data_IF_674414613206
#
_entry.id   IF_674414613206
#
_cell.length_a   1.000
_cell.length_b   1.000
_cell.length_c   1.000
_cell.angle_alpha   90.00
_cell.angle_beta   90.00
_cell.angle_gamma   90.00
#
_symmetry.space_group_name_H-M   'P 1'
#
loop_
_entity.id
_entity.type
_entity.pdbx_description
1 polymer ?
#
# COMPACT_ATOMS: atom_id res chain seq x y z
N UNK A 1 5.50 -4.55 -5.61
CA UNK A 1 6.44 -5.67 -5.20
C UNK A 1 5.95 -6.61 -3.90
N UNK A 2 6.69 -7.86 -3.94
CA UNK A 2 5.83 -8.66 -3.21
C UNK A 2 7.62 -9.64 -2.28
N UNK A 3 8.84 -9.41 -3.52
CA UNK A 3 10.07 -10.14 -2.51
C UNK A 3 11.30 -9.21 -2.82
N UNK A 4 11.61 -8.88 -1.81
CA UNK A 4 13.26 -7.91 -1.93
C UNK A 4 14.14 -8.81 -1.74
N UNK A 5 15.60 -8.20 -2.83
CA UNK A 5 16.77 -8.33 -2.25
C UNK A 5 17.45 -7.04 -1.39
N UNK A 6 17.61 -7.66 -0.13
CA UNK A 6 18.33 -6.38 0.39
C UNK A 6 19.72 -6.32 0.46
N UNK A 7 20.93 -5.16 0.19
CA UNK A 7 21.58 -5.49 0.22
C UNK A 7 22.96 -4.45 0.96
N UNK A 8 23.41 -4.28 1.95
CA UNK A 8 23.95 -3.76 2.94
C UNK A 8 25.17 -3.38 2.01
N UNK A 9 26.08 -2.37 3.51
CA UNK A 9 27.28 -1.86 3.19
C UNK A 9 28.50 -3.14 2.55
N UNK A 10 29.09 -2.66 1.19
CA UNK A 10 30.23 -3.22 1.12
C UNK A 10 31.60 -2.85 1.95
N UNK A 11 31.79 -3.70 2.23
CA UNK A 11 33.19 -3.34 2.74
C UNK A 11 34.26 -3.32 1.82
N UNK A 12 35.45 -2.78 2.38
CA UNK A 12 36.52 -2.96 1.03
C UNK A 12 37.01 -4.34 1.00
N UNK A 13 36.94 -5.23 0.18
CA UNK A 13 37.67 -6.74 -0.41
C UNK A 13 36.62 -7.80 0.02
N UNK A 14 35.20 -7.46 0.41
CA UNK A 14 34.16 -7.94 0.84
C UNK A 14 33.05 -8.14 -0.04
N UNK A 15 32.68 -9.69 0.26
CA UNK A 15 31.10 -9.04 -0.24
C UNK A 15 29.77 -8.65 0.23
N UNK A 16 29.13 -7.65 0.09
CA UNK A 16 28.16 -7.42 1.10
C UNK A 16 26.93 -8.45 1.33
N UNK A 17 26.48 -8.31 2.41
CA UNK A 17 25.50 -8.93 3.15
C UNK A 17 24.18 -9.27 2.23
N UNK A 18 23.59 -10.23 2.17
CA UNK A 18 22.81 -9.44 1.25
C UNK A 18 21.72 -10.34 1.88
N UNK A 19 20.28 -9.90 2.28
CA UNK A 19 19.24 -11.00 2.65
C UNK A 19 17.80 -10.59 1.76
N UNK A 20 17.28 -11.89 2.05
CA UNK A 20 15.76 -11.51 1.58
C UNK A 20 14.68 -11.76 2.30
N UNK A 21 13.66 -10.54 1.84
CA UNK A 21 12.22 -10.62 1.94
C UNK A 21 11.20 -11.17 1.20
N UNK A 22 10.79 -12.07 1.11
CA UNK A 22 9.67 -12.94 0.93
C UNK A 22 8.27 -12.60 1.45
N UNK A 23 6.82 -11.83 0.83
CA UNK A 23 5.96 -12.23 1.04
C UNK A 23 4.75 -12.25 -0.44
N UNK A 24 5.11 -13.04 -0.85
CA UNK A 24 4.99 -13.91 -1.85
C UNK A 24 3.89 -14.30 -2.17
N UNK A 25 3.29 -15.09 -0.74
CA UNK A 25 2.08 -16.07 -0.15
C UNK A 25 1.78 -16.50 -1.28
N UNK A 26 2.46 -17.28 -2.13
CA UNK A 26 1.92 -18.11 -3.00
C UNK A 26 1.20 -17.05 -4.41
N UNK A 27 1.61 -15.99 -4.77
CA UNK A 27 1.52 -14.71 -6.01
C UNK A 27 2.99 -15.33 -6.50
N UNK A 28 2.68 -14.69 -7.66
CA UNK A 28 3.57 -14.13 -8.52
C UNK A 28 4.72 -12.94 -8.08
N UNK A 29 5.95 -13.65 -8.23
CA UNK A 29 6.88 -13.19 -7.65
C UNK A 29 7.45 -12.42 -8.37
N UNK A 30 7.43 -10.67 -7.99
CA UNK A 30 7.94 -9.52 -8.45
C UNK A 30 9.13 -8.77 -7.87
N UNK A 31 9.66 -8.86 -7.76
CA UNK A 31 11.44 -8.93 -7.28
C UNK A 31 11.37 -7.04 -7.27
N UNK A 32 11.94 -6.59 -5.68
CA UNK A 32 12.36 -5.03 -5.94
C UNK A 32 14.07 -5.35 -5.46
N UNK A 33 15.29 -5.06 -5.85
CA UNK A 33 16.19 -4.37 -5.10
C UNK A 33 16.07 -3.30 -4.25
N UNK A 34 16.61 -3.28 -2.99
CA UNK A 34 17.12 -2.29 -1.90
C UNK A 34 18.34 -2.59 -1.51
N UNK A 35 19.20 -1.03 -1.94
CA UNK A 35 19.89 -0.64 -1.29
C UNK A 35 19.86 -0.14 -0.14
N UNK A 36 20.57 -0.98 0.93
CA UNK A 36 20.88 -0.66 2.45
C UNK A 36 21.93 -0.58 2.86
N UNK A 37 22.94 -0.02 2.14
CA UNK A 37 24.43 0.50 2.47
C UNK A 37 24.15 1.69 3.51
N UNK A 38 23.40 2.77 3.77
CA UNK A 38 22.67 3.35 4.66
C UNK A 38 22.72 2.91 5.73
N UNK A 39 23.02 1.29 6.22
CA UNK A 39 22.80 0.53 7.26
C UNK A 39 24.13 0.28 8.00
N UNK A 40 24.51 1.09 8.65
CA UNK A 40 25.89 0.48 9.29
C UNK A 40 26.06 -0.33 10.33
N UNK A 41 27.09 -1.38 10.22
CA UNK A 41 27.68 -1.93 10.98
C UNK A 41 27.89 -1.91 12.51
N UNK A 42 28.42 -0.18 12.89
CA UNK A 42 28.85 0.14 14.02
C UNK A 42 28.14 1.40 14.14
N UNK A 43 27.32 1.83 15.05
CA UNK A 43 26.87 2.23 15.47
C UNK A 43 27.18 2.76 16.83
N UNK A 44 27.35 4.15 17.15
CA UNK A 44 27.85 5.25 18.65
C UNK A 44 29.29 3.84 19.14
N UNK A 45 29.89 3.36 18.30
CA UNK A 45 31.32 2.68 18.43
C UNK A 45 31.02 1.23 19.12
N UNK A 46 29.97 0.78 19.09
CA UNK A 46 29.28 -0.61 19.17
C UNK A 46 29.33 -1.04 17.75
N UNK A 47 30.07 -2.04 17.80
CA UNK A 47 30.05 -3.70 16.38
C UNK A 47 28.55 -4.37 16.35
N UNK A 48 27.33 -4.32 15.35
CA UNK A 48 26.65 -5.03 15.94
C UNK A 48 27.24 -6.11 15.50
N UNK A 49 26.69 -7.19 16.09
CA UNK A 49 26.40 -8.86 15.73
C UNK A 49 26.14 -8.94 14.41
N UNK A 50 26.55 -10.43 13.72
CA UNK A 50 25.98 -10.72 11.98
C UNK A 50 24.38 -10.63 12.07
N UNK A 51 23.91 -11.58 13.29
CA UNK A 51 22.36 -11.53 13.59
C UNK A 51 21.98 -10.06 13.78
N UNK A 52 22.48 -9.43 14.43
CA UNK A 52 21.38 -8.21 14.18
C UNK A 52 21.34 -7.12 13.21
N UNK A 53 22.66 -7.10 12.52
CA UNK A 53 22.77 -6.49 11.51
C UNK A 53 21.95 -6.90 10.11
N UNK A 54 21.65 -8.73 9.93
CA UNK A 54 20.71 -9.38 9.33
C UNK A 54 19.51 -8.82 9.15
N UNK A 55 18.86 -8.44 10.89
CA UNK A 55 18.00 -8.19 11.31
C UNK A 55 17.30 -6.79 10.76
N UNK A 56 18.55 -5.86 10.96
CA UNK A 56 18.59 -4.52 10.68
C UNK A 56 17.98 -4.60 9.02
N UNK A 57 19.04 -5.19 7.83
CA UNK A 57 18.56 -5.15 6.67
C UNK A 57 17.24 -5.63 6.30
N UNK A 58 16.88 -6.54 6.95
CA UNK A 58 15.28 -7.43 6.70
C UNK A 58 14.95 -6.47 7.14
N UNK A 59 14.02 -5.78 8.47
CA UNK A 59 13.35 -4.56 8.44
C UNK A 59 13.32 -3.63 7.77
N UNK A 60 14.60 -2.95 6.85
CA UNK A 60 15.14 -2.17 5.96
C UNK A 60 13.94 -2.95 4.49
N UNK A 61 14.14 -4.10 4.26
CA UNK A 61 13.55 -4.81 3.23
C UNK A 61 12.03 -4.88 3.67
N UNK A 62 11.27 -4.96 4.94
CA UNK A 62 10.32 -4.74 5.21
C UNK A 62 9.42 -3.44 4.67
N UNK A 63 10.01 -2.17 5.25
CA UNK A 63 9.93 -0.83 5.03
C UNK A 63 9.63 -0.95 3.23
N UNK A 64 10.70 -0.67 2.58
CA UNK A 64 10.59 -0.88 1.17
C UNK A 64 9.50 -1.28 0.33
N UNK A 65 8.98 -2.69 0.88
CA UNK A 65 7.76 -3.91 0.41
C UNK A 65 6.68 -2.70 0.65
N UNK A 66 7.01 -2.25 2.03
CA UNK A 66 5.67 -1.65 2.38
C UNK A 66 5.06 -0.76 1.04
N UNK A 67 5.59 0.28 0.88
CA UNK A 67 5.98 1.42 -0.18
C UNK A 67 5.54 0.84 -1.60
N UNK A 68 5.45 -0.70 -2.05
CA UNK A 68 5.03 -1.39 -2.87
C UNK A 68 3.78 -2.44 -2.00
N UNK A 69 2.26 -2.24 -1.83
CA UNK A 69 1.25 -2.42 -1.44
C UNK A 69 0.85 -2.78 -2.64
N UNK A 70 -0.37 -3.94 -2.70
CA UNK A 70 -1.10 -4.02 -3.55
C UNK A 70 -1.93 -2.87 -3.28
N UNK A 71 -2.31 -1.89 -4.41
CA UNK A 71 -3.68 -1.27 -4.31
C UNK A 71 -5.12 -1.63 -4.64
N UNK A 72 -5.74 -1.86 -4.15
CA UNK A 72 -7.25 -1.88 -4.85
C UNK A 72 -8.02 -0.64 -4.54
N UNK A 73 -8.39 -0.09 -5.99
CA UNK A 73 -9.33 1.49 -5.43
C UNK A 73 -10.80 0.74 -6.79
N UNK A 74 -11.68 0.98 -5.94
CA UNK A 74 -13.17 0.28 -6.66
C UNK A 74 -13.96 1.96 -6.70
N UNK A 75 -14.31 2.19 -7.55
CA UNK A 75 -15.10 3.42 -7.95
C UNK A 75 -16.83 2.82 -8.28
N UNK A 76 -17.25 2.87 -7.86
CA UNK A 76 -18.76 2.98 -8.51
C UNK A 76 -19.79 4.34 -8.30
N UNK A 77 -20.66 4.27 -9.32
CA UNK A 77 -21.75 5.46 -8.93
C UNK A 77 -22.87 4.21 -8.43
N UNK A 78 -23.25 4.60 -7.56
CA UNK A 78 -24.49 4.09 -6.93
C UNK A 78 -26.08 4.83 -7.16
N UNK A 79 -27.06 3.67 -7.04
CA UNK A 79 -28.11 4.13 -7.84
C UNK A 79 -28.85 4.61 -7.03
N UNK A 80 -29.14 6.68 -6.48
CA UNK A 80 -29.98 6.59 -5.88
C UNK A 80 -31.16 6.41 -5.36
N UNK A 81 -31.72 5.46 -5.63
CA UNK A 81 -33.09 4.92 -5.97
C UNK A 81 -32.72 3.15 -4.85
N UNK A 82 -31.38 3.19 -4.94
CA UNK A 82 -31.38 1.35 -4.25
C UNK A 82 -31.77 1.75 -2.79
N UNK A 83 -31.72 0.25 -2.11
CA UNK A 83 -32.19 0.19 -1.21
C UNK A 83 -31.64 0.70 0.26
N UNK A 84 -30.17 1.13 -0.18
CA UNK A 84 -29.51 2.00 0.85
C UNK A 84 -29.03 3.71 0.61
N UNK A 85 -29.28 4.13 2.15
CA UNK A 85 -28.93 5.54 1.37
C UNK A 85 -28.19 6.04 2.32
N UNK A 86 -26.81 6.81 1.73
CA UNK A 86 -26.56 7.48 2.61
C UNK A 86 -26.67 8.32 3.62
N UNK A 87 -25.81 8.34 4.43
CA UNK A 87 -25.91 8.72 5.95
C UNK A 87 -26.91 8.51 6.71
N UNK A 88 -28.12 7.32 6.03
CA UNK A 88 -28.75 6.51 6.73
C UNK A 88 -28.47 5.07 6.88
N UNK A 89 -28.36 4.46 5.90
CA UNK A 89 -27.83 3.35 6.51
C UNK A 89 -26.02 2.59 6.08
N UNK A 90 -25.44 3.61 5.64
CA UNK A 90 -23.94 3.66 5.45
C UNK A 90 -22.96 5.28 5.91
N UNK A 91 -22.12 5.09 6.33
CA UNK A 91 -21.70 6.23 5.94
C UNK A 91 -20.07 6.37 5.86
N UNK A 92 -18.90 7.23 5.63
CA UNK A 92 -17.59 7.13 4.99
C UNK A 92 -17.34 6.55 6.32
N UNK A 93 -16.35 5.89 6.01
CA UNK A 93 -15.48 5.07 6.60
C UNK A 93 -16.04 3.85 7.25
N UNK A 94 -17.05 3.11 7.00
CA UNK A 94 -17.68 1.76 6.72
C UNK A 94 -17.29 0.58 5.88
N UNK A 95 -17.16 -0.59 6.54
CA UNK A 95 -17.02 -1.66 5.45
C UNK A 95 -18.30 -2.36 4.99
N UNK A 96 -18.66 -2.15 3.66
CA UNK A 96 -19.16 -2.61 3.13
C UNK A 96 -18.85 -3.84 2.29
N UNK A 97 -19.49 -4.86 1.89
CA UNK A 97 -19.23 -5.91 1.01
C UNK A 97 -19.47 -5.57 -0.59
N UNK A 98 -18.42 -5.24 -1.98
CA UNK A 98 -18.44 -5.30 -3.17
C UNK A 98 -18.58 -6.15 -3.33
N UNK A 99 -19.26 -6.06 -4.87
CA UNK A 99 -19.82 -7.69 -5.40
C UNK A 99 -20.16 -7.09 -6.87
N UNK A 100 -19.50 -7.52 -7.50
CA UNK A 100 -18.93 -7.31 -8.81
C UNK A 100 -19.12 -9.07 -9.64
N UNK A 101 -20.75 -8.89 -9.79
CA UNK A 101 -21.00 -10.09 -10.67
C UNK A 101 -20.62 -9.94 -11.81
N UNK A 102 -20.12 -9.26 -12.65
CA UNK A 102 -19.79 -9.69 -14.10
C UNK A 102 -18.22 -9.74 -14.19
N UNK A 103 -17.45 -10.12 -12.86
CA UNK A 103 -16.11 -10.44 -13.13
C UNK A 103 -15.69 -11.25 -11.69
N UNK A 104 -16.94 -11.77 -11.36
CA UNK A 104 -17.23 -12.85 -9.77
C UNK A 104 -16.16 -12.13 -8.63
N UNK A 105 -16.52 -10.44 -8.36
CA UNK A 105 -15.42 -10.31 -7.46
C UNK A 105 -16.53 -10.03 -6.02
N UNK A 106 -16.01 -10.64 -5.12
CA UNK A 106 -17.07 -10.10 -3.94
C UNK A 106 -15.24 -9.95 -2.65
N UNK A 107 -15.37 -8.46 -2.53
CA UNK A 107 -14.95 -8.36 -1.71
C UNK A 107 -14.94 -7.17 -0.30
N UNK A 108 -14.65 -7.32 0.80
CA UNK A 108 -14.48 -6.35 2.23
C UNK A 108 -13.95 -5.12 1.89
N UNK A 109 -14.67 -4.11 1.99
CA UNK A 109 -14.09 -2.90 1.66
C UNK A 109 -14.09 -1.79 2.31
N UNK A 110 -13.67 -1.12 3.07
CA UNK A 110 -13.80 0.25 3.56
C UNK A 110 -14.75 1.40 2.89
N UNK A 111 -15.35 2.70 3.02
CA UNK A 111 -15.96 3.50 2.02
C UNK A 111 -14.45 4.29 2.22
N UNK A 112 -14.01 4.88 1.58
CA UNK A 112 -12.78 5.98 1.81
C UNK A 112 -12.88 7.28 1.12
N UNK A 113 -13.73 7.20 0.24
CA UNK A 113 -14.23 8.46 -0.25
C UNK A 113 -15.99 8.41 -0.69
N UNK A 114 -16.53 9.90 -0.56
CA UNK A 114 -18.39 9.69 -0.74
C UNK A 114 -18.28 11.42 -1.37
N UNK A 115 -18.46 11.09 -2.56
CA UNK A 115 -18.88 12.26 -3.45
C UNK A 115 -20.22 12.31 -3.58
N UNK A 116 -20.59 13.20 -3.59
CA UNK A 116 -22.57 13.93 -3.48
C UNK A 116 -22.14 14.85 -4.53
N UNK A 117 -23.07 14.81 -5.59
CA UNK A 117 -23.25 15.35 -7.27
C UNK A 117 -24.44 15.94 -7.60
N UNK A 118 -25.48 17.04 -7.14
CA UNK A 118 -26.25 17.59 -7.61
C UNK A 118 -26.67 18.22 -8.79
N UNK A 119 -27.13 16.88 -9.83
CA UNK A 119 -27.03 17.29 -11.40
C UNK A 119 -28.71 17.75 -11.66
N UNK A 120 -28.85 17.78 -12.73
CA UNK A 120 -30.18 18.28 -13.30
C UNK A 120 -31.65 17.09 -13.05
N UNK A 121 -30.72 15.81 -13.35
CA UNK A 121 -31.91 14.78 -13.08
C UNK A 121 -32.21 14.33 -11.22
N UNK A 122 -31.07 14.97 -10.62
CA UNK A 122 -31.04 14.60 -9.07
C UNK A 122 -29.75 14.80 -8.78
N UNK A 123 -29.97 13.61 -7.65
CA UNK A 123 -28.65 13.64 -6.43
C UNK A 123 -27.90 12.12 -7.09
N UNK A 124 -26.91 12.46 -7.78
CA UNK A 124 -25.42 11.05 -7.57
C UNK A 124 -24.95 11.11 -6.95
N UNK A 125 -24.45 9.96 -6.09
CA UNK A 125 -23.53 9.19 -5.05
C UNK A 125 -22.80 8.77 -5.64
N UNK A 126 -21.42 9.23 -5.87
CA UNK A 126 -20.04 7.50 -6.32
C UNK A 126 -19.41 7.76 -4.44
N UNK A 127 -18.98 6.29 -5.19
CA UNK A 127 -18.15 5.86 -3.79
C UNK A 127 -17.12 5.43 -4.36
N UNK A 128 -15.63 5.79 -3.26
CA UNK A 128 -15.17 5.10 -3.90
C UNK A 128 -14.61 4.12 -2.51
N UNK A 129 -13.95 2.68 -3.10
CA UNK A 129 -13.84 1.57 -1.69
C UNK A 129 -12.63 1.32 -1.97
N UNK A 130 -11.62 0.97 -0.75
CA UNK A 130 -10.24 0.86 -0.65
C UNK A 130 -9.28 2.12 -0.92
N UNK A 131 -7.91 2.01 -0.79
CA UNK A 131 -7.41 2.58 -1.16
C UNK A 131 -7.13 3.80 -2.14
N UNK A 132 -7.21 4.88 -2.95
CA UNK A 132 -7.60 5.27 -3.70
C UNK A 132 -6.34 5.61 -5.21
N UNK A 133 -6.03 5.30 -5.70
CA UNK A 133 -4.16 5.26 -6.45
C UNK A 133 -4.34 7.39 -6.56
N UNK A 134 -3.61 7.44 -5.67
CA UNK A 134 -3.21 8.56 -5.62
C UNK A 134 -2.42 9.12 -6.90
N UNK A 135 -2.81 9.43 -7.35
CA UNK A 135 -2.75 10.40 -8.99
C UNK A 135 -1.01 11.18 -8.28
N UNK A 136 -0.77 11.21 -9.14
CA UNK A 136 1.00 12.46 -9.42
C UNK A 136 0.45 13.60 -8.68
N UNK A 137 -0.76 14.18 -9.18
CA UNK A 137 -1.22 15.71 -8.14
C UNK A 137 -2.00 15.29 -7.25
N UNK A 138 -2.70 14.49 -6.49
CA UNK A 138 -2.74 14.13 -4.91
C UNK A 138 -1.17 14.14 -4.52
N UNK A 139 -0.36 13.31 -4.81
CA UNK A 139 0.81 13.44 -4.04
C UNK A 139 1.75 14.37 -3.97
N UNK A 140 1.61 15.23 -5.00
CA UNK A 140 2.62 16.55 -4.84
C UNK A 140 1.59 17.42 -3.95
N UNK A 141 0.13 17.59 -3.96
CA UNK A 141 -0.08 18.29 -3.04
C UNK A 141 -0.17 17.90 -1.55
N UNK A 142 0.13 16.49 -1.22
CA UNK A 142 0.63 16.19 0.09
C UNK A 142 1.89 16.44 0.32
N UNK A 143 2.74 16.78 -0.45
CA UNK A 143 4.22 16.84 -0.11
C UNK A 143 4.17 18.28 0.14
N UNK A 144 3.71 19.49 -0.85
CA UNK A 144 3.55 20.81 -0.94
C UNK A 144 2.97 21.52 0.48
N UNK A 145 2.07 20.70 0.69
CA UNK A 145 0.69 21.14 2.19
C UNK A 145 1.79 20.52 3.37
N UNK A 146 2.85 19.74 3.51
CA UNK A 146 3.14 18.63 4.65
C UNK A 146 4.35 19.87 4.91
#
# INVERSE_FOLDING_TARGET
RNFAYVVGEAEQGQTPVCVTVDRTNGRDRRELYVDASSVKREVDGETMTDEAYRQALWQKGLEALDGYRRVEAYNHAIDPNANLMYKTHYNLGDICTVIQEKIGLVAEKRIEEVREAVEADGLAVEMTFGEDYVSLGKAIKREVNA
#
